data_IF_582657263125
#
_entry.id   IF_582657263125
#
_cell.length_a   1.000
_cell.length_b   1.000
_cell.length_c   1.000
_cell.angle_alpha   90.00
_cell.angle_beta   90.00
_cell.angle_gamma   90.00
#
_symmetry.space_group_name_H-M   'P 1'
#
loop_
_entity.id
_entity.type
_entity.pdbx_description
1 polymer ?
#
# COMPACT_ATOMS: atom_id res chain seq x y z
N UNK A 1 7.02 -34.10 21.40
CA UNK A 1 6.96 -32.53 21.50
C UNK A 1 8.08 -31.82 21.81
N UNK A 2 8.79 -32.82 22.92
CA UNK A 2 9.39 -31.53 24.01
C UNK A 2 10.55 -31.54 22.54
N UNK A 3 11.64 -32.47 22.53
CA UNK A 3 12.41 -32.62 21.30
C UNK A 3 12.08 -31.63 19.65
N UNK A 4 10.70 -31.83 19.69
CA UNK A 4 10.66 -31.21 18.06
C UNK A 4 10.55 -29.67 18.34
N UNK A 5 10.11 -29.07 19.90
CA UNK A 5 10.23 -27.64 19.83
C UNK A 5 11.81 -27.29 20.52
N UNK A 6 12.80 -28.09 21.04
CA UNK A 6 14.10 -27.78 21.21
C UNK A 6 14.66 -27.89 20.21
N UNK A 7 14.05 -28.19 18.68
CA UNK A 7 15.46 -27.79 18.05
C UNK A 7 14.74 -27.25 16.59
N UNK A 8 14.45 -26.39 17.03
CA UNK A 8 13.54 -24.98 16.05
C UNK A 8 14.72 -23.96 16.87
N UNK A 9 15.66 -24.12 15.80
CA UNK A 9 16.95 -22.87 16.48
C UNK A 9 17.12 -21.74 15.25
N UNK A 10 16.70 -21.77 13.77
CA UNK A 10 16.86 -20.89 12.73
C UNK A 10 16.34 -21.03 12.00
N UNK A 11 16.22 -19.97 11.05
CA UNK A 11 15.00 -19.80 10.11
C UNK A 11 14.37 -20.51 9.12
N UNK A 12 15.50 -21.94 8.56
CA UNK A 12 15.01 -22.98 8.27
C UNK A 12 14.17 -23.93 8.67
N UNK A 13 14.12 -23.54 9.86
CA UNK A 13 13.29 -24.73 11.17
C UNK A 13 12.17 -24.28 11.09
N UNK A 14 11.80 -23.16 10.98
CA UNK A 14 9.97 -22.51 10.39
C UNK A 14 9.03 -23.70 9.76
N UNK A 15 9.90 -24.65 8.72
CA UNK A 15 8.65 -25.27 7.99
C UNK A 15 8.14 -26.64 9.09
N UNK A 16 8.85 -26.79 9.80
CA UNK A 16 8.83 -27.96 10.71
C UNK A 16 7.35 -27.73 11.60
N UNK A 17 6.47 -28.90 11.45
CA UNK A 17 5.19 -29.01 12.13
C UNK A 17 5.24 -30.46 13.16
N UNK A 18 4.90 -29.37 13.98
CA UNK A 18 4.01 -30.85 15.07
C UNK A 18 2.89 -31.80 14.36
N UNK A 19 3.11 -33.47 14.72
CA UNK A 19 2.47 -34.27 14.02
C UNK A 19 1.11 -33.57 14.49
N UNK A 20 -0.18 -33.45 14.00
CA UNK A 20 -1.19 -34.52 14.09
C UNK A 20 -1.84 -35.28 14.44
N UNK A 21 -1.98 -35.29 15.67
CA UNK A 21 -1.76 -36.77 16.61
C UNK A 21 -2.59 -36.92 17.41
N UNK A 22 -4.17 -36.91 17.60
CA UNK A 22 -5.26 -37.12 18.41
C UNK A 22 -6.54 -36.23 18.27
N UNK A 23 -7.25 -36.50 19.50
CA UNK A 23 -8.24 -35.48 19.63
C UNK A 23 -8.51 -35.15 21.10
N UNK A 24 -7.28 -35.04 21.48
CA UNK A 24 -7.05 -34.45 22.83
C UNK A 24 -6.58 -33.06 23.14
N UNK A 25 -6.47 -32.74 24.65
CA UNK A 25 -5.39 -31.32 24.70
C UNK A 25 -4.21 -31.06 23.93
N UNK A 26 -3.50 -32.45 23.50
CA UNK A 26 -2.19 -32.04 23.24
C UNK A 26 -2.15 -31.87 21.36
N UNK A 27 -4.08 -32.28 20.52
CA UNK A 27 -4.06 -31.97 19.30
C UNK A 27 -4.18 -30.53 18.79
N UNK A 28 -4.69 -29.76 20.27
CA UNK A 28 -5.46 -28.51 20.07
C UNK A 28 -4.05 -27.41 20.70
N UNK A 29 -3.06 -28.15 21.06
CA UNK A 29 -1.62 -27.29 21.27
C UNK A 29 -0.85 -27.30 19.89
N UNK A 30 -0.52 -28.98 19.37
CA UNK A 30 0.44 -29.07 18.34
C UNK A 30 -0.61 -27.92 17.24
N UNK A 31 -2.16 -27.69 16.72
CA UNK A 31 -2.88 -27.03 16.02
C UNK A 31 -2.33 -25.86 16.13
N UNK A 32 -2.61 -25.06 17.95
CA UNK A 32 -2.22 -23.86 18.15
C UNK A 32 -0.46 -23.19 17.83
N UNK A 33 0.18 -24.38 17.92
CA UNK A 33 1.68 -24.03 17.54
C UNK A 33 1.95 -23.72 16.31
N UNK A 34 1.62 -25.12 15.22
CA UNK A 34 1.74 -24.69 13.72
C UNK A 34 0.95 -23.90 13.35
N UNK A 35 -0.21 -22.88 13.67
CA UNK A 35 -0.97 -22.03 13.19
C UNK A 35 0.51 -20.58 13.86
N UNK A 36 0.63 -20.96 14.56
CA UNK A 36 2.02 -19.52 14.92
C UNK A 36 3.48 -20.04 14.57
N UNK A 37 3.60 -21.03 14.06
CA UNK A 37 4.74 -21.54 13.18
C UNK A 37 4.46 -20.97 11.81
N UNK A 38 2.80 -21.10 11.38
CA UNK A 38 3.07 -20.63 9.78
C UNK A 38 3.04 -19.21 9.75
N UNK A 39 2.13 -18.19 10.83
CA UNK A 39 2.18 -17.11 10.59
C UNK A 39 3.70 -16.48 10.48
N UNK A 40 4.97 -17.20 11.71
CA UNK A 40 6.20 -16.68 11.29
C UNK A 40 6.81 -17.33 10.41
N UNK A 41 6.48 -18.28 9.49
CA UNK A 41 7.47 -18.15 8.29
C UNK A 41 6.51 -17.54 7.13
N UNK A 42 5.07 -17.18 7.03
CA UNK A 42 4.74 -16.19 6.18
C UNK A 42 5.30 -14.80 6.89
N UNK A 43 5.79 -14.10 8.14
CA UNK A 43 5.68 -12.90 7.92
C UNK A 43 7.55 -12.56 8.01
N UNK A 44 8.46 -13.88 7.66
CA UNK A 44 9.69 -14.12 7.28
C UNK A 44 9.79 -13.95 5.64
N UNK A 45 8.95 -15.01 5.25
CA UNK A 45 8.46 -14.81 3.67
C UNK A 45 8.03 -13.38 3.24
N UNK A 46 7.64 -12.69 3.81
CA UNK A 46 7.12 -11.04 3.88
C UNK A 46 7.90 -10.81 3.47
N UNK A 47 8.85 -10.19 4.66
CA UNK A 47 10.38 -9.43 4.98
C UNK A 47 11.51 -10.34 3.86
N UNK A 48 11.86 -11.18 3.60
CA UNK A 48 12.64 -11.63 2.65
C UNK A 48 11.89 -11.19 1.08
N UNK A 49 10.80 -11.30 0.47
CA UNK A 49 10.28 -10.88 -0.56
C UNK A 49 10.19 -9.41 -0.58
N UNK A 50 10.14 -8.68 0.57
CA UNK A 50 10.37 -7.01 0.50
C UNK A 50 11.83 -6.52 0.45
N UNK A 51 12.88 -7.18 1.25
CA UNK A 51 14.22 -7.09 0.64
C UNK A 51 14.56 -6.92 -0.51
N UNK A 52 14.20 -8.25 -0.84
CA UNK A 52 14.50 -8.46 -2.73
C UNK A 52 13.90 -7.21 -3.36
N UNK A 53 12.73 -7.18 -3.50
CA UNK A 53 11.94 -6.49 -3.82
C UNK A 53 12.77 -4.67 -3.86
N UNK A 54 12.88 -4.25 -2.81
CA UNK A 54 13.31 -3.30 -2.33
C UNK A 54 14.89 -2.95 -3.12
N UNK A 55 15.72 -3.94 -3.53
CA UNK A 55 16.49 -3.86 -3.70
C UNK A 55 16.63 -3.84 -5.41
N UNK A 56 15.76 -4.63 -5.68
CA UNK A 56 15.57 -4.83 -7.47
C UNK A 56 14.71 -3.59 -7.59
N UNK A 57 14.06 -2.78 -6.87
CA UNK A 57 13.44 -1.40 -7.39
C UNK A 57 14.42 -0.10 -6.94
N UNK A 58 15.14 -0.49 -6.27
CA UNK A 58 15.71 0.62 -5.96
C UNK A 58 17.60 0.37 -7.17
N UNK A 59 17.83 -0.62 -7.38
CA UNK A 59 18.69 -0.83 -8.55
C UNK A 59 18.47 -0.34 -10.10
N UNK A 60 17.00 -0.10 -10.20
CA UNK A 60 16.72 0.27 -11.59
C UNK A 60 17.11 1.98 -11.68
N UNK A 61 16.22 2.67 -10.69
CA UNK A 61 16.79 4.01 -10.91
C UNK A 61 18.05 4.43 -10.55
N UNK A 62 18.83 3.75 -9.79
CA UNK A 62 20.37 4.11 -9.85
C UNK A 62 21.30 3.57 -11.36
N UNK A 63 20.99 2.43 -12.16
CA UNK A 63 21.14 2.01 -12.97
C UNK A 63 20.74 3.08 -13.91
N UNK A 64 20.10 3.89 -13.91
CA UNK A 64 19.46 5.26 -14.70
C UNK A 64 20.45 6.23 -14.82
N UNK A 65 20.28 6.45 -13.57
CA UNK A 65 21.42 7.55 -12.88
C UNK A 65 22.65 7.58 -13.62
N UNK A 66 23.25 6.49 -13.22
CA UNK A 66 24.66 6.24 -13.68
C UNK A 66 25.00 6.10 -15.28
N UNK A 67 23.66 5.80 -16.18
CA UNK A 67 23.74 5.82 -17.66
C UNK A 67 23.70 7.04 -18.06
N UNK A 68 22.95 8.17 -17.06
CA UNK A 68 22.87 9.48 -17.58
C UNK A 68 24.04 10.28 -17.09
N UNK A 69 24.93 9.95 -16.17
CA UNK A 69 26.25 10.40 -15.67
C UNK A 69 27.36 10.31 -16.90
N UNK A 70 27.37 8.64 -16.87
CA UNK A 70 28.43 8.08 -17.68
C UNK A 70 28.41 8.95 -19.26
N UNK A 71 27.01 8.77 -19.67
CA UNK A 71 26.98 9.44 -21.51
C UNK A 71 27.03 11.00 -21.26
N UNK A 72 26.45 11.79 -20.07
CA UNK A 72 27.38 13.17 -19.87
C UNK A 72 28.74 13.43 -20.11
N UNK A 73 29.42 12.58 -19.39
CA UNK A 73 30.62 12.20 -19.20
C UNK A 73 31.84 11.80 -20.76
N UNK A 74 31.07 11.15 -21.63
CA UNK A 74 31.68 10.45 -22.27
C UNK A 74 32.21 11.58 -23.53
N UNK A 75 31.68 12.60 -23.68
CA UNK A 75 32.25 13.51 -24.88
C UNK A 75 31.96 14.83 -24.73
N UNK A 76 31.72 16.22 -25.49
CA UNK A 76 31.70 17.18 -25.62
C UNK A 76 29.89 16.71 -25.87
N UNK A 77 29.46 17.66 -25.41
CA UNK A 77 27.43 17.67 -25.32
C UNK A 77 26.97 19.07 -24.95
N UNK A 78 25.68 19.59 -25.96
CA UNK A 78 25.19 20.82 -25.43
C UNK A 78 24.93 21.73 -23.96
N UNK A 79 24.56 22.34 -23.79
CA UNK A 79 23.52 22.81 -22.76
C UNK A 79 22.34 22.12 -22.60
N UNK A 80 21.74 21.81 -23.48
CA UNK A 80 20.78 21.40 -23.58
C UNK A 80 21.13 20.06 -23.10
N UNK A 81 21.84 19.26 -24.16
CA UNK A 81 21.96 17.85 -23.55
C UNK A 81 21.79 17.44 -21.52
N UNK A 82 23.08 18.25 -21.32
CA UNK A 82 23.07 18.52 -19.57
C UNK A 82 22.07 18.75 -19.46
N UNK A 83 21.62 19.82 -19.52
CA UNK A 83 19.94 19.80 -19.08
C UNK A 83 18.75 18.58 -18.98
N UNK A 84 19.30 18.08 -19.96
CA UNK A 84 17.82 16.89 -20.31
C UNK A 84 18.81 15.80 -19.34
N UNK A 85 19.82 15.29 -19.18
CA UNK A 85 20.45 14.70 -18.15
C UNK A 85 20.26 14.89 -16.60
N UNK A 86 20.39 15.93 -16.90
CA UNK A 86 20.43 16.45 -15.34
C UNK A 86 18.72 16.38 -14.89
N UNK A 87 17.40 16.43 -16.00
CA UNK A 87 16.43 16.63 -15.58
C UNK A 87 16.01 14.96 -15.08
N UNK A 88 16.64 14.35 -15.81
CA UNK A 88 16.52 12.50 -15.64
C UNK A 88 17.09 12.09 -14.28
N UNK A 89 18.07 12.81 -13.80
CA UNK A 89 18.90 12.36 -12.79
C UNK A 89 18.19 12.59 -11.86
N UNK A 90 17.61 14.00 -11.69
CA UNK A 90 16.91 14.47 -10.57
C UNK A 90 15.16 13.63 -10.54
N UNK A 91 14.42 13.42 -11.22
CA UNK A 91 13.26 12.76 -11.13
C UNK A 91 13.91 11.29 -10.79
N UNK A 92 14.62 10.92 -11.35
CA UNK A 92 14.99 9.45 -10.25
C UNK A 92 15.20 9.63 -9.25
N UNK A 93 16.30 10.54 -8.74
CA UNK A 93 16.52 10.72 -7.48
C UNK A 93 15.38 11.08 -6.38
N UNK A 94 14.14 11.67 -6.75
CA UNK A 94 12.98 12.08 -6.45
C UNK A 94 12.52 11.02 -5.84
N UNK A 95 11.79 9.86 -7.33
CA UNK A 95 11.78 8.61 -7.02
C UNK A 95 12.09 7.72 -6.10
N UNK A 96 13.63 7.74 -5.93
CA UNK A 96 14.47 6.94 -5.45
C UNK A 96 13.89 7.30 -3.79
N UNK A 97 13.86 8.82 -3.12
CA UNK A 97 13.81 9.29 -2.12
C UNK A 97 12.40 9.23 -1.60
N UNK A 98 11.08 9.21 -2.24
CA UNK A 98 10.04 8.64 -2.09
C UNK A 98 9.73 7.43 -1.81
N UNK A 99 10.28 6.03 -2.92
CA UNK A 99 10.45 5.41 -1.94
C UNK A 99 10.78 4.86 -0.50
N UNK A 100 12.51 5.40 -0.75
CA UNK A 100 12.74 4.90 0.69
C UNK A 100 12.02 5.46 1.71
N UNK A 101 11.53 6.67 1.60
CA UNK A 101 10.41 7.62 2.75
C UNK A 101 9.55 6.97 3.12
N UNK A 102 9.03 5.98 2.12
CA UNK A 102 7.39 5.40 1.91
C UNK A 102 7.57 3.92 3.20
N UNK A 103 9.07 3.38 2.71
CA UNK A 103 9.67 2.41 3.06
C UNK A 103 9.82 2.47 4.51
N UNK A 104 10.65 3.09 5.43
CA UNK A 104 10.81 3.67 6.60
C UNK A 104 9.36 3.83 7.32
N UNK A 105 8.67 4.86 6.55
CA UNK A 105 7.26 4.67 6.96
C UNK A 105 6.56 3.89 7.16
N UNK A 106 6.59 2.94 6.19
CA UNK A 106 5.72 1.16 6.82
C UNK A 106 6.33 1.05 7.74
N UNK A 107 7.74 0.79 7.69
CA UNK A 107 8.44 -0.01 8.70
C UNK A 107 8.01 0.50 10.41
N UNK A 108 7.90 1.98 10.41
CA UNK A 108 7.61 2.31 11.78
C UNK A 108 5.91 2.52 12.29
N UNK A 109 4.82 2.23 11.36
CA UNK A 109 3.83 2.09 11.28
C UNK A 109 3.45 0.41 11.63
N UNK A 110 4.24 -0.84 11.02
CA UNK A 110 4.79 -2.07 11.70
C UNK A 110 4.98 -2.58 12.81
N UNK A 111 5.86 -1.29 13.65
CA UNK A 111 6.41 -1.45 14.99
C UNK A 111 5.26 -0.83 16.25
N UNK A 112 4.50 -0.88 15.71
CA UNK A 112 3.53 -0.12 16.93
C UNK A 112 4.26 0.81 17.95
N UNK A 113 5.12 1.54 17.62
CA UNK A 113 6.07 1.62 19.10
C UNK A 113 5.93 3.60 18.52
N UNK A 114 5.63 4.14 17.94
CA UNK A 114 5.19 5.26 17.36
C UNK A 114 3.55 5.62 18.48
N UNK A 115 3.41 6.15 19.09
CA UNK A 115 2.30 6.75 19.29
C UNK A 115 1.62 7.58 18.54
N UNK A 116 0.49 6.93 17.90
CA UNK A 116 0.01 7.79 16.63
C UNK A 116 -1.03 8.37 17.79
N UNK A 117 -1.56 10.23 17.45
CA UNK A 117 -2.59 10.76 17.73
C UNK A 117 -3.73 10.06 17.84
N UNK A 118 -4.25 9.69 18.84
CA UNK A 118 -5.71 9.33 18.80
C UNK A 118 -6.75 10.15 19.11
N UNK A 119 -7.39 10.52 18.59
CA UNK A 119 -8.08 11.90 18.69
C UNK A 119 -9.38 11.89 18.14
N UNK A 120 -10.73 12.46 18.58
CA UNK A 120 -11.95 12.15 18.04
C UNK A 120 -11.82 13.12 17.14
N UNK A 121 -12.27 12.89 15.73
CA UNK A 121 -12.17 14.32 14.42
C UNK A 121 -13.41 13.49 13.74
N UNK A 122 -13.64 14.70 12.80
CA UNK A 122 -14.99 14.81 11.67
C UNK A 122 -14.71 13.85 10.73
N UNK A 123 -14.31 12.75 10.28
CA UNK A 123 -14.36 11.99 8.92
C UNK A 123 -14.85 12.41 7.81
N UNK A 124 -16.34 13.08 7.82
CA UNK A 124 -17.05 13.93 6.85
C UNK A 124 -16.93 14.73 6.06
N UNK A 125 -16.21 16.04 7.46
CA UNK A 125 -15.71 17.30 6.48
C UNK A 125 -14.09 16.66 6.30
N UNK A 126 -13.36 15.85 7.05
CA UNK A 126 -12.12 15.59 6.20
C UNK A 126 -12.31 15.11 4.73
N UNK A 127 -12.95 13.90 4.88
CA UNK A 127 -13.10 13.60 3.23
C UNK A 127 -13.34 14.36 2.09
N UNK A 128 -14.45 15.53 2.52
CA UNK A 128 -14.45 16.84 1.80
C UNK A 128 -13.67 17.78 1.44
N UNK A 129 -12.26 18.10 2.49
CA UNK A 129 -11.54 18.91 2.41
C UNK A 129 -10.85 17.82 1.37
N UNK A 130 -10.48 16.72 1.85
CA UNK A 130 -8.95 15.91 0.98
C UNK A 130 -9.61 16.06 -0.05
N UNK A 131 -10.99 15.89 -0.36
CA UNK A 131 -11.69 15.57 -1.97
C UNK A 131 -11.45 17.01 -2.85
N UNK A 132 -11.62 17.98 -2.22
CA UNK A 132 -11.74 19.14 -2.77
C UNK A 132 -10.05 19.27 -3.43
N UNK A 133 -9.11 19.62 -2.52
CA UNK A 133 -7.76 19.39 -2.36
C UNK A 133 -7.37 18.81 -3.73
N UNK A 134 -7.74 17.25 -3.86
CA UNK A 134 -7.34 16.30 -4.79
C UNK A 134 -8.30 16.64 -6.40
N UNK A 135 -9.19 17.15 -6.14
CA UNK A 135 -10.14 17.90 -7.64
C UNK A 135 -9.12 18.72 -8.30
N UNK A 136 -8.40 19.56 -7.42
CA UNK A 136 -7.27 20.62 -7.93
C UNK A 136 -6.26 19.65 -9.40
N UNK A 137 -5.64 18.80 -9.32
CA UNK A 137 -5.36 17.93 -9.49
C UNK A 137 -5.39 17.90 -11.42
N UNK A 138 -6.66 17.63 -11.33
CA UNK A 138 -7.15 17.78 -13.17
C UNK A 138 -6.61 17.00 -13.90
N UNK A 139 -6.05 15.68 -13.74
CA UNK A 139 -5.09 14.91 -14.32
C UNK A 139 -6.05 14.35 -15.54
N UNK A 140 -5.78 13.41 -16.52
CA UNK A 140 -6.82 12.96 -17.85
C UNK A 140 -8.10 13.63 -17.77
N UNK A 141 -8.26 14.91 -17.32
CA UNK A 141 -9.57 15.39 -17.14
C UNK A 141 -10.95 14.61 -16.47
N UNK A 142 -10.48 13.67 -15.40
CA UNK A 142 -11.12 12.88 -14.74
C UNK A 142 -12.08 13.86 -13.37
N UNK A 143 -13.42 13.38 -13.64
CA UNK A 143 -14.43 14.33 -13.00
C UNK A 143 -13.57 13.44 -11.18
N UNK A 144 -13.68 14.40 -10.05
CA UNK A 144 -14.23 13.20 -9.14
C UNK A 144 -15.35 13.92 -8.18
N UNK A 145 -16.42 13.39 -7.85
CA UNK A 145 -17.46 13.25 -6.65
C UNK A 145 -17.72 13.20 -6.00
N UNK A 146 -18.37 13.02 -4.78
CA UNK A 146 -18.57 12.77 -3.29
C UNK A 146 -20.28 12.52 -2.79
N UNK A 147 -19.97 11.39 -2.43
CA UNK A 147 -21.47 11.32 -1.64
C UNK A 147 -21.21 10.73 -0.06
N UNK A 148 -21.11 12.03 0.94
CA UNK A 148 -20.39 12.16 2.07
C UNK A 148 -21.64 12.08 2.97
N UNK A 149 -22.16 10.59 3.72
CA UNK A 149 -22.67 11.27 4.98
C UNK A 149 -22.33 12.33 6.06
N UNK A 150 -23.40 12.86 6.43
CA UNK A 150 -22.97 14.31 7.06
C UNK A 150 -22.48 13.24 8.61
N UNK A 151 -21.93 14.05 9.14
CA UNK A 151 -21.59 14.23 10.91
C UNK A 151 -21.24 12.87 11.28
N UNK A 152 -20.16 12.31 10.08
CA UNK A 152 -19.71 10.58 10.40
C UNK A 152 -17.96 11.01 11.71
N UNK A 153 -18.27 10.65 12.03
CA UNK A 153 -16.84 10.67 13.57
C UNK A 153 -16.17 9.52 13.57
N UNK A 154 -14.68 9.45 13.40
CA UNK A 154 -14.13 8.25 14.49
C UNK A 154 -12.76 8.69 15.57
N UNK A 155 -12.17 8.15 15.97
CA UNK A 155 -11.21 8.57 16.93
C UNK A 155 -9.86 7.38 16.35
N UNK A 156 -8.76 8.67 15.75
CA UNK A 156 -8.16 8.31 14.76
C UNK A 156 -6.86 9.04 14.85
N UNK A 157 -5.85 8.64 14.07
CA UNK A 157 -4.84 10.03 13.73
C UNK A 157 -5.39 10.47 12.45
N UNK A 158 -5.90 11.63 12.27
CA UNK A 158 -6.21 12.50 10.86
C UNK A 158 -5.51 12.78 9.88
N UNK A 159 -3.91 12.80 10.52
CA UNK A 159 -2.72 12.81 9.24
C UNK A 159 -2.85 11.52 8.60
N UNK A 160 -3.27 10.35 9.14
CA UNK A 160 -2.59 9.26 8.27
C UNK A 160 -4.34 8.98 7.71
N UNK A 161 -5.31 9.45 8.47
CA UNK A 161 -6.36 8.88 7.24
C UNK A 161 -6.80 9.84 6.14
N UNK A 162 -5.82 11.41 5.96
CA UNK A 162 -5.89 11.96 4.86
C UNK A 162 -4.75 11.74 3.76
N UNK A 163 -3.90 10.58 4.72
CA UNK A 163 -2.92 9.86 3.86
C UNK A 163 -3.49 8.86 3.44
N UNK A 164 -4.53 7.69 3.34
CA UNK A 164 -5.05 7.08 3.55
C UNK A 164 -6.40 7.47 1.72
N UNK A 165 -6.72 8.34 2.13
CA UNK A 165 -7.34 8.54 0.88
C UNK A 165 -6.75 9.61 0.21
N UNK A 166 -5.61 10.11 -0.34
CA UNK A 166 -4.55 10.49 -0.80
C UNK A 166 -3.87 9.55 -1.42
N UNK A 167 -3.64 7.96 -1.29
CA UNK A 167 -3.22 6.74 -1.12
C UNK A 167 -4.59 6.23 -2.54
N UNK A 168 -5.75 6.18 -1.99
CA UNK A 168 -6.53 5.80 -2.79
C UNK A 168 -6.97 6.55 -3.81
N UNK A 169 -7.26 7.86 -3.46
CA UNK A 169 -7.60 9.06 -4.58
C UNK A 169 -6.98 9.01 -5.91
N UNK A 170 -5.14 8.81 -5.42
CA UNK A 170 -4.63 8.81 -6.04
C UNK A 170 -4.03 7.76 -7.07
N UNK A 171 -4.31 6.55 -6.65
CA UNK A 171 -4.54 5.53 -7.62
C UNK A 171 -5.44 5.40 -8.15
N UNK A 172 -6.88 6.18 -8.31
CA UNK A 172 -8.14 6.40 -9.15
C UNK A 172 -7.98 7.04 -10.27
N UNK A 173 -7.31 8.64 -10.11
CA UNK A 173 -6.72 9.29 -11.13
C UNK A 173 -5.67 8.62 -11.71
N UNK A 174 -4.58 7.65 -11.24
CA UNK A 174 -3.89 7.00 -11.94
C UNK A 174 -3.61 5.84 -13.03
N UNK A 175 -5.08 5.08 -12.87
CA UNK A 175 -5.31 4.00 -13.36
C UNK A 175 -6.71 4.13 -14.00
N UNK A 176 -7.33 5.40 -13.52
CA UNK A 176 -8.76 5.96 -14.15
C UNK A 176 -8.68 6.11 -15.25
N UNK A 177 -9.83 6.11 -16.51
CA UNK A 177 -9.30 6.81 -17.90
C UNK A 177 -9.68 7.96 -17.93
N UNK A 178 -8.92 8.29 -19.47
CA UNK A 178 -9.57 9.39 -19.68
C UNK A 178 -10.86 10.15 -20.01
N UNK A 179 -11.47 10.76 -19.50
CA UNK A 179 -12.25 11.75 -19.17
C UNK A 179 -13.53 10.94 -18.52
N UNK A 180 -13.06 9.77 -17.48
CA UNK A 180 -13.50 9.30 -16.16
C UNK A 180 -13.81 9.66 -15.08
N UNK A 181 -14.53 8.58 -14.13
CA UNK A 181 -15.25 9.52 -13.05
C UNK A 181 -14.52 8.68 -11.84
N UNK A 182 -14.07 9.32 -11.12
CA UNK A 182 -13.64 8.96 -9.54
C UNK A 182 -15.00 9.07 -8.50
N UNK A 183 -15.66 8.31 -7.73
CA UNK A 183 -16.45 8.24 -6.95
C UNK A 183 -16.12 8.37 -5.19
N UNK A 184 -16.15 9.04 -4.46
CA UNK A 184 -15.68 9.00 -2.78
C UNK A 184 -16.84 8.92 -2.14
N UNK A 185 -17.28 7.90 -1.52
CA UNK A 185 -18.83 7.69 -0.52
C UNK A 185 -17.83 7.33 0.75
N UNK A 186 -18.98 7.57 1.53
CA UNK A 186 -18.38 7.54 3.24
C UNK A 186 -20.08 7.27 3.63
N UNK A 187 -20.37 6.40 3.85
CA UNK A 187 -21.47 5.75 5.44
C UNK A 187 -21.37 5.17 6.17
N UNK A 188 -21.96 4.73 6.93
CA UNK A 188 -22.69 4.00 8.13
C UNK A 188 -23.16 3.16 7.18
N UNK A 189 -22.50 1.53 7.61
CA UNK A 189 -23.38 0.37 7.61
C UNK A 189 -23.37 -0.62 8.87
N UNK A 190 -24.24 -0.13 9.23
CA UNK A 190 -24.74 -1.27 10.17
C UNK A 190 -23.49 -0.77 11.50
N UNK A 191 -22.61 -2.01 11.76
CA UNK A 191 -21.40 -1.50 13.27
C UNK A 191 -20.51 -1.09 12.22
N UNK A 192 -20.24 -0.34 11.34
CA UNK A 192 -19.12 -0.21 10.62
C UNK A 192 -19.31 1.01 9.91
N UNK A 193 -18.39 1.31 9.71
CA UNK A 193 -18.18 2.84 8.66
C UNK A 193 -17.55 2.37 7.89
N UNK A 194 -18.44 2.85 5.95
CA UNK A 194 -17.52 2.62 4.93
C UNK A 194 -16.75 3.75 4.15
N UNK A 195 -15.80 3.81 3.90
CA UNK A 195 -15.27 4.65 2.79
C UNK A 195 -15.02 4.08 1.98
N UNK A 196 -15.09 4.60 0.72
CA UNK A 196 -14.69 3.37 -0.64
C UNK A 196 -14.55 5.18 -1.91
N UNK A 197 -13.47 4.59 -2.47
CA UNK A 197 -13.50 4.93 -3.73
C UNK A 197 -13.37 4.65 -4.85
N UNK A 198 -13.87 4.85 -5.82
CA UNK A 198 -14.35 3.94 -6.61
C UNK A 198 -13.97 4.57 -8.23
N UNK A 199 -13.39 4.24 -9.05
CA UNK A 199 -13.05 4.66 -10.43
C UNK A 199 -13.56 3.66 -11.69
N UNK A 200 -13.58 4.15 -12.95
CA UNK A 200 -13.97 3.43 -13.57
C UNK A 200 -13.36 3.06 -14.80
N UNK A 201 -12.06 2.95 -14.20
CA UNK A 201 -10.71 2.76 -14.65
C UNK A 201 -10.32 1.37 -15.44
N UNK A 202 -9.00 1.26 -15.56
CA UNK A 202 -8.60 -0.20 -16.34
C UNK A 202 -9.03 -1.73 -15.58
N UNK A 203 -9.53 -1.71 -14.18
CA UNK A 203 -9.46 -2.78 -13.13
C UNK A 203 -8.66 -3.41 -13.21
N UNK A 204 -8.50 -4.80 -12.03
CA UNK A 204 -7.53 -5.51 -11.58
C UNK A 204 -8.21 -6.21 -11.85
N UNK A 205 -7.12 -7.77 -12.58
CA UNK A 205 -7.68 -9.07 -12.50
C UNK A 205 -7.50 -9.76 -11.18
N UNK A 206 -8.64 -10.52 -11.03
CA UNK A 206 -8.94 -11.35 -9.95
C UNK A 206 -7.52 -12.17 -9.53
N UNK A 207 -6.43 -12.72 -10.14
CA UNK A 207 -5.41 -12.94 -9.68
C UNK A 207 -4.53 -11.97 -8.58
N UNK A 208 -4.07 -11.03 -9.23
CA UNK A 208 -3.82 -9.19 -9.03
C UNK A 208 -4.45 -9.12 -7.72
N UNK A 209 -5.96 -9.01 -7.41
CA UNK A 209 -6.46 -8.50 -6.28
C UNK A 209 -5.92 -8.70 -5.56
N UNK A 210 -5.41 -9.95 -4.72
CA UNK A 210 -4.58 -10.33 -3.58
C UNK A 210 -2.90 -9.80 -3.08
N UNK A 211 -2.59 -9.37 -4.30
CA UNK A 211 -1.60 -9.00 -4.81
C UNK A 211 -1.17 -7.09 -4.20
N UNK A 212 -2.16 -6.44 -4.84
CA UNK A 212 -2.00 -5.20 -5.03
C UNK A 212 -1.46 -4.38 -3.80
N UNK A 213 -2.23 -5.34 -2.54
CA UNK A 213 -2.27 -4.73 -1.12
C UNK A 213 -0.25 -5.45 -0.65
N UNK A 214 0.73 -5.96 -1.50
CA UNK A 214 2.31 -6.35 -0.88
C UNK A 214 2.98 -5.24 -1.42
N UNK A 215 3.85 -4.68 -0.32
CA UNK A 215 4.75 -3.56 -0.97
C UNK A 215 5.38 -3.69 -1.80
N UNK A 216 5.76 -2.76 -2.60
CA UNK A 216 6.52 -2.57 -4.08
C UNK A 216 5.94 -3.49 -5.12
N UNK A 217 4.28 -3.95 -4.86
CA UNK A 217 3.64 -4.42 -6.11
C UNK A 217 3.29 -3.35 -6.93
N UNK A 218 3.57 -3.93 -8.57
CA UNK A 218 3.19 -2.62 -8.96
C UNK A 218 2.91 -3.97 -10.31
N UNK A 219 1.61 -3.56 -11.14
CA UNK A 219 1.03 -4.28 -12.08
C UNK A 219 2.32 -4.31 -13.28
N UNK A 220 2.40 -5.57 -14.11
CA UNK A 220 2.62 -5.83 -15.30
C UNK A 220 2.91 -4.55 -16.18
N UNK A 221 1.89 -3.83 -17.05
CA UNK A 221 1.87 -2.50 -17.05
C UNK A 221 2.56 -1.32 -16.72
N UNK A 222 3.21 -1.29 -15.67
CA UNK A 222 3.57 -0.28 -14.60
C UNK A 222 4.69 -0.15 -14.48
N UNK A 223 6.15 -0.34 -14.98
CA UNK A 223 7.28 -0.42 -15.18
C UNK A 223 8.08 0.52 -15.35
N UNK A 224 7.18 1.58 -16.07
CA UNK A 224 7.58 2.67 -16.49
C UNK A 224 6.88 4.06 -15.77
N UNK A 225 5.79 3.23 -14.51
CA UNK A 225 5.18 4.57 -13.87
C UNK A 225 6.05 5.53 -12.78
N UNK A 226 5.70 6.20 -12.61
CA UNK A 226 6.30 7.35 -11.21
C UNK A 226 5.79 6.44 -10.09
N UNK A 227 5.00 5.42 -9.60
CA UNK A 227 4.69 5.40 -8.67
C UNK A 227 5.69 4.05 -8.20
N UNK A 228 5.86 3.90 -6.39
CA UNK A 228 6.25 3.01 -5.91
C UNK A 228 5.98 2.06 -5.21
N UNK A 229 5.11 1.44 -5.62
CA UNK A 229 3.93 0.49 -5.21
C UNK A 229 3.99 0.31 -3.94
N UNK A 230 3.77 1.44 -3.32
CA UNK A 230 3.64 1.42 -1.48
C UNK A 230 2.63 2.12 -1.26
N UNK A 231 1.87 2.56 -2.05
CA UNK A 231 0.56 3.53 -1.57
C UNK A 231 -1.02 2.27 -1.20
N UNK A 232 -1.37 1.03 -1.52
CA UNK A 232 -2.18 0.91 -1.42
C UNK A 232 -1.62 -0.31 0.39
N UNK A 233 -0.59 -0.49 -0.31
CA UNK A 233 0.04 -1.14 1.25
C UNK A 233 0.17 -0.24 2.51
N UNK A 234 0.58 0.81 2.21
CA UNK A 234 0.30 2.15 3.54
C UNK A 234 -0.54 2.15 3.73
N UNK A 235 -1.99 2.71 2.68
CA UNK A 235 -3.60 2.48 2.99
C UNK A 235 -3.95 1.53 3.91
N UNK A 236 -3.83 0.15 3.87
CA UNK A 236 -4.03 -1.00 4.09
C UNK A 236 -3.63 -0.62 5.65
N UNK A 237 -2.27 -0.72 6.20
CA UNK A 237 -1.64 -0.63 7.15
C UNK A 237 -2.53 0.31 8.23
N UNK A 238 -2.31 1.55 7.66
CA UNK A 238 -3.08 2.90 8.00
C UNK A 238 -4.92 2.54 8.59
N UNK A 239 -4.93 1.66 7.77
CA UNK A 239 -7.05 1.14 8.21
C UNK A 239 -6.84 0.10 9.31
N UNK A 240 -5.50 -0.83 8.97
CA UNK A 240 -5.42 -1.57 10.55
C UNK A 240 -5.15 -0.85 11.81
N UNK A 241 -4.18 0.11 11.46
CA UNK A 241 -3.93 0.39 12.78
C UNK A 241 -5.23 1.44 13.56
N UNK A 242 -6.51 1.74 12.85
CA UNK A 242 -7.57 2.26 13.05
C UNK A 242 -8.69 0.82 12.97
N UNK A 243 -8.15 -0.07 13.69
CA UNK A 243 -9.04 -1.39 13.82
C UNK A 243 -9.72 -1.35 12.82
N UNK A 244 -9.28 -1.41 11.72
CA UNK A 244 -10.39 -1.60 10.09
C UNK A 244 -9.48 -2.30 9.36
N UNK A 245 -10.29 -2.69 8.52
CA UNK A 245 -9.46 -3.24 7.10
C UNK A 245 -9.03 -2.32 5.66
N UNK A 246 -8.63 -2.77 4.90
CA UNK A 246 -8.91 -2.27 3.58
C UNK A 246 -8.99 -3.39 2.14
N UNK A 247 -10.00 -3.62 1.59
CA UNK A 247 -10.64 -4.28 0.48
C UNK A 247 -10.79 -3.45 -0.60
N UNK A 248 -11.28 -4.78 -2.01
CA UNK A 248 -11.04 -4.30 -3.07
C UNK A 248 -12.44 -5.51 -3.46
N UNK A 249 -12.82 -4.62 -4.55
CA UNK A 249 -13.75 -5.16 -6.11
C UNK A 249 -13.52 -4.47 -6.58
N UNK A 250 -13.09 -5.65 -8.14
CA UNK A 250 -12.74 -4.84 -9.30
C UNK A 250 -12.76 -6.00 -10.40
N UNK A 251 -12.86 -5.39 -11.69
CA UNK A 251 -13.26 -6.72 -12.43
C UNK A 251 -12.79 -5.75 -14.07
N UNK A 252 -11.80 -6.48 -14.35
CA UNK A 252 -10.93 -5.76 -15.58
C UNK A 252 -11.40 -4.67 -16.96
N UNK A 253 -11.03 -4.07 -17.09
CA UNK A 253 -11.66 -3.32 -17.69
C UNK A 253 -12.99 -2.36 -17.37
N UNK A 254 -13.67 -2.58 -16.04
CA UNK A 254 -14.87 -1.79 -15.42
C UNK A 254 -14.17 -0.82 -14.28
N UNK A 255 -13.26 -0.91 -14.42
CA UNK A 255 -12.71 -0.17 -12.87
C UNK A 255 -12.26 -0.86 -11.84
N UNK A 256 -12.59 -0.30 -10.52
CA UNK A 256 -12.19 -0.91 -9.20
C UNK A 256 -12.86 0.01 -7.95
N UNK A 257 -13.18 -1.09 -7.05
CA UNK A 257 -13.54 0.01 -5.47
C UNK A 257 -12.79 -0.37 -4.31
N UNK A 258 -12.23 0.67 -3.95
CA UNK A 258 -11.66 0.45 -3.11
C UNK A 258 -11.88 0.34 -1.62
N UNK A 259 -12.69 -0.03 -0.64
CA UNK A 259 -13.23 0.17 0.68
C UNK A 259 -12.16 -0.19 1.91
N UNK A 260 -12.28 1.51 2.63
CA UNK A 260 -11.56 1.37 4.33
C UNK A 260 -12.82 0.94 4.85
N UNK A 261 -12.88 -0.03 5.64
CA UNK A 261 -13.95 -0.31 7.05
C UNK A 261 -13.26 -0.12 8.20
N UNK A 262 -14.13 0.88 9.18
CA UNK A 262 -13.87 0.98 10.59
C UNK A 262 -14.72 0.70 11.44
N UNK A 263 -14.36 0.09 12.41
CA UNK A 263 -15.53 -0.18 13.64
C UNK A 263 -15.95 1.17 13.80
N UNK A 264 -17.52 1.08 14.12
CA UNK A 264 -18.44 2.43 14.83
C UNK A 264 -17.72 1.83 16.25
N UNK A 265 -17.58 3.49 16.85
CA UNK A 265 -16.75 3.49 18.40
C UNK A 265 -17.98 4.26 19.26
#
# INVERSE_FOLDING_TARGET
MALTAAQISGGDDLKKRMPDGGSDELAQLAGAFNGMMQRLDDAFEAERQFASDASHELRTPMAVIMAQCEDALSGEKTGADYREALSVIHRQGRRMNRMISGMLELVRMERKTDRYAREPFNLSALTESVCEDMALICEKNIALTTDVEPDISITGDQTLITRLLGNLIGNAYRYGRENGHIIVTLHRAGSAIELTVSDDGIGIAPDQQKKIFRRLYQGASERSGDGAGLGLAMARQIARLHGGELTVVSEEGKGSALTARFPMQ
#
